data_IF_962030764263
#
_entry.id   IF_962030764263
#
_cell.length_a   1.000
_cell.length_b   1.000
_cell.length_c   1.000
_cell.angle_alpha   90.00
_cell.angle_beta   90.00
_cell.angle_gamma   90.00
#
_symmetry.space_group_name_H-M   'P 1'
#
loop_
_entity.id
_entity.type
_entity.pdbx_description
1 polymer ?
#
# COMPACT_ATOMS: atom_id res chain seq x y z
N UNK A 1 -35.53 -1.65 46.52
CA UNK A 1 -35.02 -2.75 47.32
C UNK A 1 -34.77 -3.63 46.41
N UNK A 2 -33.97 -4.21 45.64
CA UNK A 2 -34.02 -4.91 44.78
C UNK A 2 -34.03 -7.15 45.71
N UNK A 3 -34.63 -8.26 44.37
CA UNK A 3 -34.65 -9.23 44.63
C UNK A 3 -33.70 -9.67 43.88
N UNK A 4 -33.00 -10.91 44.55
CA UNK A 4 -32.29 -11.61 44.54
C UNK A 4 -32.36 -12.87 43.53
N UNK A 5 -32.09 -13.65 42.18
CA UNK A 5 -30.88 -14.56 41.97
C UNK A 5 -31.13 -16.15 42.98
N UNK A 6 -30.69 -17.17 42.09
CA UNK A 6 -29.49 -17.36 41.24
C UNK A 6 -29.48 -18.75 40.35
N UNK A 7 -28.31 -18.92 39.65
CA UNK A 7 -27.72 -20.50 39.44
C UNK A 7 -28.16 -21.12 37.45
N UNK A 8 -26.99 -20.53 37.38
CA UNK A 8 -25.93 -21.68 36.43
C UNK A 8 -26.46 -23.27 36.16
N UNK A 9 -25.36 -23.25 34.83
CA UNK A 9 -24.94 -24.69 34.36
C UNK A 9 -24.15 -24.12 33.19
N UNK A 10 -23.01 -24.77 32.90
CA UNK A 10 -22.23 -24.77 31.76
C UNK A 10 -22.03 -26.33 31.34
N UNK A 11 -22.33 -26.44 29.97
CA UNK A 11 -22.06 -27.89 29.33
C UNK A 11 -21.02 -27.33 27.97
N UNK A 12 -19.95 -28.01 27.94
CA UNK A 12 -19.08 -27.89 26.68
C UNK A 12 -19.61 -29.16 25.57
N UNK A 13 -18.98 -29.60 24.69
CA UNK A 13 -18.33 -30.76 23.45
C UNK A 13 -18.98 -30.39 22.19
N UNK A 14 -17.38 -30.16 21.94
CA UNK A 14 -16.41 -30.85 21.44
C UNK A 14 -16.77 -31.12 20.02
N UNK A 15 -16.18 -31.06 18.62
CA UNK A 15 -15.51 -31.39 17.91
C UNK A 15 -16.39 -32.20 16.71
N UNK A 16 -16.51 -31.80 15.75
CA UNK A 16 -15.66 -33.01 14.61
C UNK A 16 -16.12 -32.65 13.18
N UNK A 17 -15.06 -32.42 12.29
CA UNK A 17 -14.67 -32.68 10.73
C UNK A 17 -15.35 -32.44 9.58
N UNK A 18 -14.96 -31.51 8.84
CA UNK A 18 -15.34 -31.34 7.50
C UNK A 18 -15.24 -32.31 6.67
N UNK A 19 -16.01 -32.55 5.48
CA UNK A 19 -16.25 -33.55 4.23
C UNK A 19 -16.28 -32.52 2.77
N UNK A 20 -15.34 -32.01 2.51
CA UNK A 20 -15.04 -31.74 1.09
C UNK A 20 -15.83 -31.95 -0.01
N UNK A 21 -16.33 -30.95 -0.42
CA UNK A 21 -16.80 -30.57 -1.93
C UNK A 21 -15.86 -30.61 -2.92
N UNK A 22 -15.83 -31.43 -3.44
CA UNK A 22 -14.66 -31.42 -4.80
C UNK A 22 -15.19 -30.29 -5.85
N UNK A 23 -14.12 -29.17 -5.73
CA UNK A 23 -14.56 -28.24 -7.01
C UNK A 23 -13.32 -28.71 -8.18
N UNK A 24 -13.27 -28.90 -8.97
CA UNK A 24 -12.65 -29.29 -10.17
C UNK A 24 -11.77 -27.59 -10.19
N UNK A 25 -10.38 -27.73 -10.44
CA UNK A 25 -9.81 -26.63 -10.65
C UNK A 25 -10.13 -26.08 -12.26
N UNK A 26 -10.20 -25.09 -12.71
CA UNK A 26 -10.45 -24.48 -14.04
C UNK A 26 -8.27 -24.61 -13.87
N UNK A 27 -7.96 -24.80 -15.19
CA UNK A 27 -6.49 -24.53 -15.89
C UNK A 27 -6.18 -23.49 -15.99
N UNK A 28 -5.29 -22.96 -14.84
CA UNK A 28 -4.75 -21.45 -15.08
C UNK A 28 -3.72 -21.42 -16.81
N UNK A 29 -4.26 -21.13 -17.22
CA UNK A 29 -3.47 -20.91 -19.26
C UNK A 29 -2.90 -19.54 -18.44
N UNK A 30 -1.50 -19.55 -18.74
CA UNK A 30 -0.82 -18.33 -18.51
C UNK A 30 -1.43 -16.90 -18.70
N UNK A 31 -0.91 -15.95 -17.93
CA UNK A 31 -1.22 -14.49 -18.31
C UNK A 31 0.33 -14.05 -17.01
N UNK A 32 1.20 -13.94 -17.89
CA UNK A 32 2.23 -13.50 -17.88
C UNK A 32 1.90 -11.72 -17.17
N UNK A 33 2.55 -11.31 -16.68
CA UNK A 33 2.41 -10.30 -15.77
C UNK A 33 3.20 -9.12 -17.15
N UNK A 34 2.83 -9.12 -17.77
CA UNK A 34 3.47 -8.02 -19.14
C UNK A 34 3.45 -6.82 -18.54
N UNK A 35 4.73 -6.66 -17.93
CA UNK A 35 5.13 -5.04 -17.27
C UNK A 35 4.74 -4.26 -18.61
N UNK A 36 4.07 -3.02 -18.24
CA UNK A 36 3.99 -2.19 -19.21
C UNK A 36 5.71 -1.54 -19.38
N UNK A 37 5.87 -1.76 -20.94
CA UNK A 37 7.12 -0.93 -21.48
C UNK A 37 7.68 0.26 -21.25
N UNK A 38 8.39 0.36 -20.54
CA UNK A 38 9.13 1.13 -19.84
C UNK A 38 9.17 2.65 -20.61
N UNK A 39 8.22 3.62 -19.98
CA UNK A 39 7.67 4.57 -20.92
C UNK A 39 9.60 5.41 -21.64
N UNK A 40 10.59 5.54 -21.07
CA UNK A 40 11.95 5.78 -21.39
C UNK A 40 12.18 5.24 -22.84
N UNK A 41 12.04 3.61 -22.64
CA UNK A 41 12.30 2.78 -23.93
C UNK A 41 11.55 3.32 -25.09
N UNK A 42 9.69 3.52 -24.73
CA UNK A 42 9.19 3.21 -25.95
C UNK A 42 9.77 4.70 -25.98
N UNK A 43 9.79 6.24 -25.64
CA UNK A 43 10.11 7.50 -25.86
C UNK A 43 11.49 7.30 -26.92
N UNK A 44 12.38 6.82 -26.44
CA UNK A 44 13.61 6.25 -27.54
C UNK A 44 13.60 5.67 -28.43
N UNK A 45 12.55 4.79 -28.76
CA UNK A 45 12.15 4.42 -29.62
C UNK A 45 11.34 4.78 -30.91
N UNK A 46 10.56 6.14 -29.85
CA UNK A 46 9.74 6.82 -30.78
C UNK A 46 10.86 8.13 -31.57
N UNK A 47 11.30 8.55 -30.67
CA UNK A 47 12.44 9.83 -31.33
C UNK A 47 13.42 8.92 -32.30
N UNK A 48 13.81 7.54 -32.25
CA UNK A 48 14.77 7.04 -33.23
C UNK A 48 14.11 7.11 -34.78
N UNK A 49 12.73 6.78 -34.40
CA UNK A 49 12.07 6.49 -35.68
C UNK A 49 11.37 7.96 -36.17
N UNK A 50 11.18 8.85 -35.69
CA UNK A 50 10.97 10.23 -35.99
C UNK A 50 12.07 11.29 -36.50
N UNK A 51 13.14 10.54 -36.27
CA UNK A 51 14.95 11.13 -36.38
C UNK A 51 14.84 10.55 -37.77
N UNK A 52 14.55 9.22 -38.50
CA UNK A 52 14.93 8.66 -39.42
C UNK A 52 13.46 8.98 -40.80
N UNK A 53 12.46 9.20 -40.18
CA UNK A 53 11.32 8.79 -40.95
C UNK A 53 10.63 10.38 -41.34
N UNK A 54 10.65 11.09 -39.64
CA UNK A 54 10.34 12.17 -39.73
C UNK A 54 10.53 13.28 -38.63
N UNK A 55 11.92 14.23 -39.27
CA UNK A 55 12.64 14.78 -38.29
C UNK A 55 11.70 16.12 -38.03
N UNK A 56 11.00 16.83 -38.72
CA UNK A 56 9.90 17.78 -38.15
C UNK A 56 8.88 17.74 -37.10
N UNK A 57 8.69 16.01 -37.43
CA UNK A 57 8.02 15.79 -35.87
C UNK A 57 8.05 15.67 -34.68
N UNK A 58 9.80 15.77 -34.45
CA UNK A 58 10.62 15.79 -33.06
C UNK A 58 10.48 17.05 -32.46
N UNK A 59 10.19 18.26 -33.02
CA UNK A 59 9.71 19.12 -32.07
C UNK A 59 8.40 19.15 -32.11
N UNK A 60 7.34 18.39 -32.19
CA UNK A 60 6.46 18.15 -31.66
C UNK A 60 6.50 17.06 -30.46
N UNK A 61 7.04 16.05 -30.68
CA UNK A 61 7.11 15.27 -29.84
C UNK A 61 7.72 16.08 -28.56
N UNK A 62 8.70 16.47 -28.83
CA UNK A 62 9.18 17.59 -27.22
C UNK A 62 8.20 17.98 -26.84
N UNK A 63 7.22 19.26 -27.45
CA UNK A 63 6.27 19.76 -26.79
C UNK A 63 5.29 18.83 -26.40
N UNK A 64 5.23 17.57 -26.67
CA UNK A 64 4.27 16.79 -25.80
C UNK A 64 4.55 16.20 -24.73
N UNK A 65 5.75 15.80 -25.00
CA UNK A 65 6.46 15.64 -23.68
C UNK A 65 6.31 16.64 -22.49
N UNK A 66 6.26 17.89 -23.21
CA UNK A 66 6.61 18.69 -22.18
C UNK A 66 5.00 19.41 -21.78
N UNK A 67 3.92 19.35 -22.65
CA UNK A 67 2.47 19.77 -21.81
C UNK A 67 2.25 18.49 -21.29
N UNK A 68 2.55 17.13 -21.30
CA UNK A 68 2.35 16.32 -20.34
C UNK A 68 2.98 16.11 -18.85
N UNK A 69 4.15 16.44 -19.09
CA UNK A 69 4.37 17.23 -17.64
C UNK A 69 4.10 18.26 -16.85
N UNK A 70 3.61 18.00 -15.60
CA UNK A 70 4.35 17.56 -14.67
C UNK A 70 3.64 15.89 -14.89
N UNK A 71 4.05 14.60 -14.90
CA UNK A 71 3.28 13.21 -14.82
C UNK A 71 2.41 13.24 -13.54
N UNK A 72 1.16 13.18 -13.56
CA UNK A 72 0.01 12.94 -12.98
C UNK A 72 0.47 12.01 -11.42
N UNK A 73 1.58 10.97 -11.61
CA UNK A 73 2.08 10.71 -10.18
C UNK A 73 2.68 11.86 -9.56
N UNK A 74 3.46 12.23 -10.40
CA UNK A 74 4.23 13.22 -9.17
C UNK A 74 3.41 14.31 -8.43
N UNK A 75 2.17 14.40 -9.34
CA UNK A 75 1.16 15.50 -8.61
C UNK A 75 0.92 15.14 -7.74
N UNK A 76 0.57 13.91 -7.39
CA UNK A 76 -0.25 13.54 -6.12
C UNK A 76 0.63 12.96 -5.10
N UNK A 77 2.29 12.45 -5.49
CA UNK A 77 3.01 12.09 -4.72
C UNK A 77 3.66 13.76 -4.09
N UNK A 78 3.60 14.84 -4.72
CA UNK A 78 4.17 15.79 -4.32
C UNK A 78 3.06 16.61 -3.28
N UNK A 79 1.56 16.54 -3.64
CA UNK A 79 0.74 16.76 -2.53
C UNK A 79 0.75 15.87 -1.02
N UNK A 80 0.98 14.91 -1.51
CA UNK A 80 1.22 13.75 -0.48
C UNK A 80 1.89 14.13 0.60
N UNK A 81 3.48 14.59 -0.43
CA UNK A 81 4.53 14.63 0.67
C UNK A 81 4.55 15.65 1.41
N UNK A 82 4.00 17.16 0.87
CA UNK A 82 4.25 18.23 1.44
C UNK A 82 2.77 18.75 2.91
N UNK A 83 1.55 17.42 3.11
CA UNK A 83 0.95 16.95 4.42
C UNK A 83 1.84 15.88 5.28
N UNK A 84 2.82 14.98 4.93
CA UNK A 84 3.69 14.29 5.40
C UNK A 84 4.82 14.59 6.15
N UNK A 85 4.65 14.02 7.32
CA UNK A 85 5.92 14.21 8.17
C UNK A 85 6.74 12.84 8.77
N UNK A 86 8.03 13.03 9.04
CA UNK A 86 8.68 12.53 9.69
C UNK A 86 9.43 12.10 10.87
N UNK A 87 8.50 10.79 11.88
CA UNK A 87 8.73 10.98 13.45
C UNK A 87 9.96 9.89 13.03
N UNK A 88 10.97 10.59 14.24
CA UNK A 88 12.32 9.65 14.72
C UNK A 88 11.77 9.26 15.82
N UNK A 89 13.07 8.41 15.94
CA UNK A 89 12.72 7.47 17.46
C UNK A 89 11.64 7.17 17.92
N UNK A 90 10.91 6.73 17.61
CA UNK A 90 9.46 5.44 17.83
C UNK A 90 9.96 4.27 17.70
N UNK A 91 9.61 3.88 19.20
CA UNK A 91 10.46 2.36 18.73
C UNK A 91 9.77 1.11 18.28
N UNK A 92 10.35 0.18 17.84
CA UNK A 92 10.07 -0.39 16.76
C UNK A 92 9.58 -2.11 17.60
N UNK A 93 8.58 -2.68 17.04
CA UNK A 93 8.30 -4.22 17.42
C UNK A 93 9.57 -5.33 16.62
N UNK A 94 9.73 -6.11 17.08
CA UNK A 94 10.82 -7.18 16.70
C UNK A 94 10.08 -8.22 15.57
N UNK A 95 10.72 -8.98 14.73
CA UNK A 95 10.24 -9.36 13.90
C UNK A 95 9.23 -10.86 13.99
N UNK A 96 9.20 -11.62 15.36
CA UNK A 96 8.56 -11.92 16.09
C UNK A 96 7.09 -11.82 15.67
N UNK A 97 6.48 -10.78 15.69
CA UNK A 97 5.30 -10.27 15.43
C UNK A 97 4.97 -10.64 13.51
N UNK A 98 3.63 -10.64 13.81
CA UNK A 98 3.07 -10.84 12.20
C UNK A 98 3.23 -9.08 11.34
N UNK A 99 3.32 -9.25 10.15
CA UNK A 99 3.20 -8.09 9.48
C UNK A 99 2.01 -7.29 10.59
N UNK A 100 0.59 -7.51 9.99
CA UNK A 100 -0.89 -6.59 10.80
C UNK A 100 -0.25 -5.80 12.22
N UNK A 101 0.00 -7.25 12.56
CA UNK A 101 0.52 -6.47 14.43
C UNK A 101 1.49 -5.53 14.43
N UNK A 102 2.73 -5.68 13.22
CA UNK A 102 3.74 -4.48 13.31
C UNK A 102 3.41 -3.19 12.77
N UNK A 103 1.97 -3.31 12.03
CA UNK A 103 1.45 -2.39 11.21
C UNK A 103 0.45 -1.75 12.70
N UNK A 104 0.01 -2.58 13.01
CA UNK A 104 -1.15 -2.15 14.09
C UNK A 104 -0.56 -1.08 15.00
N UNK A 105 0.49 -2.00 15.91
CA UNK A 105 1.65 -1.26 16.74
C UNK A 105 2.27 -0.08 16.43
N UNK A 106 2.14 0.45 15.47
CA UNK A 106 3.10 1.47 14.84
C UNK A 106 2.29 2.56 14.88
N UNK A 107 0.76 2.25 14.26
CA UNK A 107 -0.55 3.11 14.15
C UNK A 107 -0.74 3.42 15.80
N UNK A 108 -0.66 2.58 16.29
CA UNK A 108 -1.55 2.80 17.93
C UNK A 108 -0.15 3.49 18.38
N UNK A 109 1.34 3.41 18.44
CA UNK A 109 2.23 4.40 19.02
C UNK A 109 2.14 5.94 18.32
N UNK A 110 1.78 6.30 17.05
CA UNK A 110 1.58 7.70 15.92
C UNK A 110 0.28 8.19 16.98
N UNK A 111 -0.48 7.24 17.06
CA UNK A 111 -1.72 7.57 17.92
C UNK A 111 -1.58 8.00 19.45
N UNK A 112 -1.30 7.63 19.90
CA UNK A 112 -0.95 7.52 21.23
C UNK A 112 0.00 9.12 21.49
N UNK A 113 1.08 9.22 20.85
CA UNK A 113 1.82 10.60 20.38
C UNK A 113 0.98 11.60 19.90
N UNK A 114 0.32 11.97 18.83
CA UNK A 114 -0.73 12.61 18.51
C UNK A 114 -1.42 12.56 19.72
N UNK A 115 -2.08 12.24 20.86
CA UNK A 115 -3.14 12.44 21.62
C UNK A 115 -2.16 13.12 23.28
N UNK A 116 -0.91 13.01 23.47
CA UNK A 116 0.14 13.06 24.46
C UNK A 116 0.63 14.61 24.29
N UNK A 117 -0.20 15.41 22.44
CA UNK A 117 0.58 15.99 22.40
C UNK A 117 -1.13 17.15 22.14
N UNK A 118 -2.04 16.60 22.26
CA UNK A 118 -3.29 17.37 22.32
C UNK A 118 -3.87 17.53 20.95
N UNK A 119 -3.10 16.92 19.80
CA UNK A 119 -3.69 16.54 18.41
C UNK A 119 -4.82 16.32 17.92
N UNK A 120 -5.72 16.99 17.66
CA UNK A 120 -6.94 15.76 17.08
C UNK A 120 -6.84 16.13 15.33
N UNK A 121 -5.86 15.15 15.21
CA UNK A 121 -5.80 15.02 13.46
C UNK A 121 -5.52 12.87 13.40
N UNK A 122 -6.35 12.88 12.26
CA UNK A 122 -6.49 11.37 11.87
C UNK A 122 -5.41 11.14 10.54
N UNK A 123 -4.14 10.54 10.58
CA UNK A 123 -3.26 10.36 9.59
C UNK A 123 -3.96 9.66 8.66
N UNK A 124 -3.86 9.70 7.47
CA UNK A 124 -4.53 8.88 6.10
C UNK A 124 -3.70 7.86 6.14
N UNK A 125 -2.48 8.09 5.98
CA UNK A 125 -1.48 6.64 6.12
C UNK A 125 -0.35 6.87 7.12
N UNK A 126 0.58 5.66 7.71
CA UNK A 126 1.19 5.56 8.69
C UNK A 126 1.91 4.22 8.21
N UNK A 127 3.12 4.53 8.03
CA UNK A 127 4.18 3.55 7.70
C UNK A 127 5.63 3.92 7.86
N UNK A 128 6.33 2.78 8.32
CA UNK A 128 8.00 2.90 8.34
C UNK A 128 8.72 3.11 7.20
N UNK A 129 9.87 3.55 7.59
CA UNK A 129 11.14 4.05 6.44
C UNK A 129 11.77 3.09 6.18
N UNK A 130 12.19 2.08 4.82
CA UNK A 130 13.04 1.36 4.99
C UNK A 130 12.53 -0.14 4.82
N UNK A 131 13.63 -0.86 5.27
CA UNK A 131 13.24 -2.40 5.17
C UNK A 131 13.58 -2.99 6.54
N UNK A 132 12.56 -3.87 6.67
CA UNK A 132 13.12 -4.21 8.11
C UNK A 132 14.21 -4.68 8.50
N UNK A 133 14.97 -4.09 9.16
CA UNK A 133 16.31 -4.16 9.37
C UNK A 133 16.32 -4.67 10.96
N UNK A 134 17.51 -5.89 11.58
CA UNK A 134 17.22 -6.74 12.61
C UNK A 134 17.97 -6.08 13.94
#
# INVERSE_FOLDING_TARGET
MPSQRPSTKTISNKTKSAAVVDYAAPESTGSEPVAPPDSQVLLSKLLAILEEKAPEAVPLLNQLITALRPNPKDIVESEKRSRSIVISGMPETGRELTASQRQAHTELSVIKMLDALDIEAKPVEIYRMGTLTD
#
